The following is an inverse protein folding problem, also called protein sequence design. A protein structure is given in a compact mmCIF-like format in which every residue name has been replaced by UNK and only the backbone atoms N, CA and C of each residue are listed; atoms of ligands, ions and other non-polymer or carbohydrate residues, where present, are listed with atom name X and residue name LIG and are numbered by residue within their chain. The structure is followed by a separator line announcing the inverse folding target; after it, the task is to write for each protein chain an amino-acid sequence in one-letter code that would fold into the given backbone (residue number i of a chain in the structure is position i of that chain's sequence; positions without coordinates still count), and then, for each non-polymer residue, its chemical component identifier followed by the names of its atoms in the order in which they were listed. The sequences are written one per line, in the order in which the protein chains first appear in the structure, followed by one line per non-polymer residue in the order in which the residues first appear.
data_IF_520275067275
#
_entry.id   IF_520275067275
#
_cell.length_a   1.000
_cell.length_b   1.000
_cell.length_c   1.000
_cell.angle_alpha   90.00
_cell.angle_beta   90.00
_cell.angle_gamma   90.00
#
_symmetry.space_group_name_H-M   'P 1'
#
loop_
_entity.id
_entity.type
_entity.pdbx_description
1 polymer ?
#
# COMPACT_ATOMS: atom_id res chain seq x y z
N UNK A 1 -0.91 -16.42 -2.65
CA UNK A 1 -0.04 -15.55 -3.21
C UNK A 1 -0.47 -13.99 -3.52
N UNK A 2 0.41 -12.74 -3.37
CA UNK A 2 -0.59 -11.33 -3.55
C UNK A 2 -0.72 -11.61 -5.25
N UNK A 3 -1.78 -10.64 -5.51
CA UNK A 3 -3.07 -10.62 -6.82
C UNK A 3 -2.72 -9.76 -7.51
N UNK A 4 -2.86 -9.55 -8.70
CA UNK A 4 -2.32 -8.82 -9.77
C UNK A 4 -3.97 -7.79 -10.01
N UNK A 5 -3.59 -6.72 -10.25
CA UNK A 5 -4.39 -5.89 -10.73
C UNK A 5 -4.59 -4.95 -12.14
N UNK A 6 -5.31 -4.94 -12.92
CA UNK A 6 -5.35 -4.72 -14.25
C UNK A 6 -6.33 -3.34 -14.32
N UNK A 7 -5.65 -2.13 -14.75
CA UNK A 7 -6.36 -1.03 -14.79
C UNK A 7 -5.49 -0.36 -16.20
N UNK A 8 -6.41 0.98 -16.21
CA UNK A 8 -5.41 2.14 -17.70
C UNK A 8 -4.85 3.30 -16.68
N UNK A 9 -3.72 2.91 -17.44
CA UNK A 9 -3.09 4.27 -16.79
C UNK A 9 -2.29 4.88 -18.14
N UNK A 10 -2.53 6.32 -18.25
CA UNK A 10 -2.44 6.88 -19.66
C UNK A 10 -2.56 6.60 -21.02
N UNK A 11 -3.77 5.88 -20.94
CA UNK A 11 -4.91 5.43 -22.05
C UNK A 11 -4.14 3.87 -22.55
N UNK A 12 -3.00 3.48 -21.55
CA UNK A 12 -2.94 2.12 -21.55
C UNK A 12 -3.07 1.38 -20.97
N UNK A 13 -3.52 0.02 -20.97
CA UNK A 13 -4.02 -0.99 -20.00
C UNK A 13 -2.71 -1.44 -19.50
N UNK A 14 -2.45 -1.70 -17.97
CA UNK A 14 -1.32 -2.41 -17.51
C UNK A 14 -1.70 -3.09 -16.24
N UNK A 15 -0.45 -3.72 -15.96
CA UNK A 15 -0.81 -4.78 -14.90
C UNK A 15 0.20 -3.87 -13.27
N UNK A 16 -0.73 -4.56 -12.50
CA UNK A 16 0.08 -3.71 -10.82
C UNK A 16 0.30 -4.89 -10.36
N UNK A 17 1.04 -5.06 -9.87
CA UNK A 17 1.24 -6.20 -8.70
C UNK A 17 2.04 -5.75 -7.80
N UNK A 18 1.84 -6.02 -6.34
CA UNK A 18 2.78 -5.51 -5.14
C UNK A 18 3.38 -7.49 -4.79
N UNK A 19 4.46 -7.74 -5.28
CA UNK A 19 5.09 -8.88 -4.64
C UNK A 19 5.59 -8.86 -3.42
N UNK A 20 6.36 -9.65 -2.77
CA UNK A 20 6.58 -9.27 -0.90
C UNK A 20 7.89 -8.24 -0.98
N UNK A 21 8.71 -8.60 -1.92
CA UNK A 21 10.68 -7.43 -2.22
C UNK A 21 9.79 -5.96 -2.62
N UNK A 22 8.64 -5.75 -3.37
CA UNK A 22 8.44 -4.01 -3.66
C UNK A 22 7.35 -3.82 -2.30
N UNK A 23 6.48 -4.68 -1.66
CA UNK A 23 6.20 -4.33 -0.41
C UNK A 23 6.90 -4.35 0.31
N UNK A 24 7.79 -4.92 0.66
CA UNK A 24 8.87 -4.40 1.56
C UNK A 24 9.45 -2.82 0.84
N UNK A 25 10.08 -2.78 -0.21
CA UNK A 25 10.44 -1.32 -0.92
C UNK A 25 9.29 -0.50 -0.35
N UNK A 26 7.85 -0.64 -0.34
CA UNK A 26 7.25 0.62 -0.43
C UNK A 26 7.24 0.65 1.06
N UNK A 27 7.21 -0.49 2.08
CA UNK A 27 7.43 -0.14 3.55
C UNK A 27 8.28 0.89 3.81
N UNK A 28 9.70 0.47 3.23
CA UNK A 28 10.90 1.13 3.37
C UNK A 28 10.56 2.68 2.87
N UNK A 29 10.16 2.90 2.04
CA UNK A 29 9.78 4.28 1.50
C UNK A 29 8.93 5.20 1.84
N UNK A 30 7.25 4.70 2.57
CA UNK A 30 6.99 5.26 3.11
C UNK A 30 6.81 5.35 4.47
N UNK A 31 7.96 4.85 5.26
CA UNK A 31 7.66 4.47 6.53
C UNK A 31 6.28 3.66 7.50
N UNK A 32 5.93 3.10 6.68
CA UNK A 32 4.74 2.89 7.15
C UNK A 32 4.35 1.69 6.61
N UNK A 33 3.34 0.39 7.55
CA UNK A 33 3.45 -0.81 7.07
C UNK A 33 2.31 -0.52 6.10
N UNK A 34 1.90 -1.75 5.34
CA UNK A 34 0.84 -1.88 4.10
C UNK A 34 -0.49 -1.84 4.87
N UNK A 35 -1.31 -1.97 5.62
CA UNK A 35 -2.28 -2.32 6.49
C UNK A 35 -2.35 -0.31 6.79
N UNK A 36 -1.57 -0.12 7.00
CA UNK A 36 -1.33 1.77 7.49
C UNK A 36 -1.36 2.43 6.04
N UNK A 37 -0.76 2.26 4.98
CA UNK A 37 -0.71 3.06 4.02
C UNK A 37 -2.15 2.71 3.33
N UNK A 38 -2.56 1.35 3.67
CA UNK A 38 -3.78 1.51 3.19
C UNK A 38 -5.56 2.41 3.95
N UNK A 39 -5.15 2.02 5.21
CA UNK A 39 -5.86 2.72 6.22
C UNK A 39 -6.14 4.28 5.50
N UNK A 40 -4.79 5.03 5.67
CA UNK A 40 -4.34 6.33 5.11
C UNK A 40 -5.30 6.56 3.96
N UNK A 41 -5.00 5.83 3.25
CA UNK A 41 -5.74 6.07 1.59
C UNK A 41 -7.07 5.94 1.65
N UNK A 42 -7.84 4.90 2.57
CA UNK A 42 -9.17 4.67 2.54
C UNK A 42 -9.47 5.58 3.76
N UNK A 43 -8.70 6.49 4.34
CA UNK A 43 -9.52 7.26 5.50
C UNK A 43 -10.40 8.59 5.14
N UNK A 44 -11.67 8.40 5.75
CA UNK A 44 -12.37 9.38 4.85
C UNK A 44 -12.67 10.76 6.17
N UNK A 45 -11.72 12.07 6.40
CA UNK A 45 -11.23 12.77 7.51
C UNK A 45 -12.54 13.49 7.66
N UNK A 46 -14.05 13.71 8.31
CA UNK A 46 -15.10 13.91 8.39
C UNK A 46 -14.71 14.90 9.32
N UNK A 47 -13.77 15.58 9.68
CA UNK A 47 -13.39 16.98 10.60
C UNK A 47 -12.33 17.39 10.03
N UNK A 48 -11.66 17.29 9.26
CA UNK A 48 -10.92 18.21 8.36
C UNK A 48 -11.31 20.05 8.18
N UNK A 49 -12.30 20.03 9.09
CA UNK A 49 -13.23 21.85 8.87
C UNK A 49 -12.97 22.09 9.91
N UNK A 50 -12.14 21.54 11.60
CA UNK A 50 -11.43 21.89 12.68
C UNK A 50 -9.95 21.23 12.78
N UNK A 51 -8.95 21.95 13.68
CA UNK A 51 -8.37 21.88 13.82
C UNK A 51 -8.40 20.76 15.28
N UNK A 52 -7.60 19.89 15.40
CA UNK A 52 -7.73 19.12 16.63
C UNK A 52 -7.01 19.97 17.83
N UNK A 53 -7.33 19.98 19.02
CA UNK A 53 -7.12 21.05 20.47
C UNK A 53 -5.58 19.75 20.51
N UNK A 54 -4.78 20.93 21.04
CA UNK A 54 -3.14 19.71 21.02
C UNK A 54 -3.50 18.77 22.12
N UNK A 55 -4.42 18.83 23.12
CA UNK A 55 -4.30 18.34 24.25
C UNK A 55 -4.86 17.06 23.77
N UNK A 56 -5.86 16.44 22.58
CA UNK A 56 -6.82 15.37 21.93
C UNK A 56 -5.52 15.02 21.23
N UNK A 57 -4.80 15.48 20.31
CA UNK A 57 -3.62 15.12 19.39
C UNK A 57 -2.88 13.98 20.30
N UNK A 58 -3.22 12.96 20.06
CA UNK A 58 -1.82 11.24 20.21
C UNK A 58 -0.57 12.11 20.01
N UNK A 59 0.08 12.64 19.62
CA UNK A 59 1.42 12.81 18.74
C UNK A 59 2.03 13.73 19.29
N UNK A 60 1.47 14.82 20.24
CA UNK A 60 2.18 15.90 20.58
C UNK A 60 1.65 17.25 19.73
N UNK A 61 2.15 18.54 20.03
CA UNK A 61 2.17 19.59 19.55
C UNK A 61 3.59 19.56 18.97
N UNK A 62 4.90 19.16 18.73
CA UNK A 62 5.69 19.10 17.79
C UNK A 62 6.03 18.14 16.91
N UNK A 63 4.63 17.69 16.75
CA UNK A 63 4.57 16.40 15.46
C UNK A 63 4.41 16.99 14.43
N UNK A 64 5.24 16.66 13.04
CA UNK A 64 4.72 17.60 11.82
C UNK A 64 3.67 17.72 11.36
N UNK A 65 2.76 16.83 11.73
CA UNK A 65 1.45 16.62 11.24
C UNK A 65 0.52 17.50 12.07
N UNK A 66 1.16 18.41 13.41
CA UNK A 66 0.40 18.89 14.12
C UNK A 66 0.75 20.45 13.88
N UNK A 67 2.06 20.84 13.24
CA UNK A 67 3.05 21.79 13.29
C UNK A 67 2.56 22.63 12.03
N UNK A 68 1.67 21.90 10.75
CA UNK A 68 1.45 22.05 9.53
C UNK A 68 0.28 22.54 9.06
N UNK A 69 0.03 23.99 9.38
CA UNK A 69 -1.12 24.65 9.62
C UNK A 69 -1.04 25.82 8.40
N UNK A 70 -2.08 25.78 7.81
CA UNK A 70 -3.40 26.80 6.88
C UNK A 70 -2.73 26.48 5.42
N UNK A 71 -2.77 26.27 4.37
CA UNK A 71 -3.71 26.49 3.53
C UNK A 71 -3.85 25.91 1.55
N UNK A 72 -2.90 24.93 1.87
CA UNK A 72 -2.75 24.18 0.49
C UNK A 72 -3.04 22.45 1.12
N UNK A 73 -2.24 21.97 2.65
CA UNK A 73 -2.29 20.90 2.87
C UNK A 73 -3.76 20.45 3.72
N UNK A 74 -3.91 21.91 4.62
CA UNK A 74 -5.51 21.16 4.57
C UNK A 74 -6.40 20.99 3.90
N UNK A 75 -6.68 21.79 3.09
CA UNK A 75 -7.52 21.87 1.78
C UNK A 75 -7.62 20.29 1.04
N UNK A 76 -6.29 20.15 0.97
CA UNK A 76 -5.70 18.67 -0.03
C UNK A 76 -6.50 17.19 1.36
N UNK A 77 -6.01 17.56 2.22
CA UNK A 77 -6.37 16.56 3.63
C UNK A 77 -7.46 16.36 3.29
N UNK A 78 -8.68 16.99 3.38
CA UNK A 78 -9.68 17.55 3.17
C UNK A 78 -11.02 16.47 2.31
N UNK A 79 -9.68 16.57 1.24
CA UNK A 79 -10.73 15.91 -0.34
C UNK A 79 -10.39 14.24 0.13
N UNK A 80 -9.16 13.62 1.07
CA UNK A 80 -8.96 12.79 1.05
C UNK A 80 -7.98 12.44 1.80
N UNK A 81 -8.29 11.57 3.14
CA UNK A 81 -7.83 10.72 4.01
C UNK A 81 -6.32 11.51 4.58
N UNK A 82 -5.44 10.61 5.16
CA UNK A 82 -4.28 10.89 5.90
C UNK A 82 -3.00 10.97 5.46
N UNK A 83 -3.18 10.46 4.42
CA UNK A 83 -2.39 9.86 2.99
C UNK A 83 -1.36 10.55 2.83
N UNK A 84 0.27 10.27 2.25
CA UNK A 84 1.31 11.27 1.49
C UNK A 84 1.32 10.92 0.02
N UNK A 85 2.02 11.85 -0.24
CA UNK A 85 2.24 11.61 -1.38
C UNK A 85 2.74 10.65 -2.14
N UNK A 86 3.65 9.83 -0.92
CA UNK A 86 4.74 8.75 -1.42
C UNK A 86 3.37 7.87 -1.33
N UNK A 87 2.45 7.63 -0.77
CA UNK A 87 1.54 6.55 -0.33
C UNK A 87 0.92 6.04 -1.52
N UNK A 88 0.40 7.35 -2.39
CA UNK A 88 0.16 6.94 -3.63
C UNK A 88 1.22 6.71 -4.55
N UNK A 89 2.30 7.65 -4.90
CA UNK A 89 3.50 7.54 -5.63
C UNK A 89 4.12 6.17 -6.25
N UNK A 90 4.49 5.86 -4.85
CA UNK A 90 5.49 4.41 -4.53
C UNK A 90 4.55 3.37 -5.04
N UNK A 91 3.52 3.33 -4.34
CA UNK A 91 2.28 2.57 -4.63
C UNK A 91 2.41 1.97 -6.11
N UNK A 92 2.17 3.52 -6.81
CA UNK A 92 1.70 2.82 -8.03
C UNK A 92 2.80 2.52 -9.37
N UNK A 93 4.21 3.06 -8.62
CA UNK A 93 5.52 2.76 -9.28
C UNK A 93 5.79 1.17 -8.99
N UNK A 94 5.93 0.87 -7.99
CA UNK A 94 5.84 -0.31 -7.51
C UNK A 94 4.82 -1.81 -7.78
N UNK A 95 4.07 -1.19 -7.70
CA UNK A 95 2.76 -1.86 -8.62
C UNK A 95 3.17 -2.36 -9.98
N UNK A 96 3.44 -1.22 -10.91
CA UNK A 96 3.98 -1.89 -11.84
C UNK A 96 5.24 -2.45 -12.94
N UNK A 97 5.92 -2.06 -11.32
CA UNK A 97 7.50 -2.71 -11.27
C UNK A 97 7.09 -4.43 -11.29
N UNK A 98 6.20 -4.76 -9.86
CA UNK A 98 6.10 -6.10 -9.61
C UNK A 98 4.62 -6.48 -10.87
N UNK A 99 4.27 -5.72 -11.60
CA UNK A 99 3.45 -6.02 -12.46
C UNK A 99 4.17 -6.67 -14.30
N UNK A 100 5.74 -6.53 -14.10
CA UNK A 100 6.32 -6.44 -14.96
C UNK A 100 6.97 -5.17 -15.97
N UNK A 101 6.25 -4.51 -15.38
CA UNK A 101 7.37 -3.02 -16.30
C UNK A 101 8.16 -2.59 -15.84
N UNK A 102 9.63 -2.43 -16.78
CA UNK A 102 10.75 -1.97 -15.99
C UNK A 102 10.97 -0.82 -15.04
N UNK A 103 11.96 -0.66 -14.32
CA UNK A 103 11.75 0.48 -13.25
C UNK A 103 11.66 1.89 -14.25
N UNK A 104 12.21 2.10 -15.06
CA UNK A 104 12.64 3.28 -15.81
C UNK A 104 11.26 3.97 -16.53
N UNK A 105 10.67 2.64 -16.92
CA UNK A 105 9.16 3.15 -17.54
C UNK A 105 8.32 3.27 -16.54
N UNK A 106 8.31 2.13 -15.30
CA UNK A 106 7.56 2.69 -14.39
C UNK A 106 7.75 4.00 -13.75
N UNK A 107 8.96 4.38 -13.91
CA UNK A 107 9.05 6.13 -13.23
C UNK A 107 9.07 6.83 -13.93
N UNK A 108 8.88 6.93 -15.40
CA UNK A 108 8.67 8.04 -17.07
C UNK A 108 7.00 7.62 -16.39
N UNK A 109 6.05 6.72 -16.35
CA UNK A 109 4.81 6.36 -16.20
C UNK A 109 4.51 6.95 -14.82
N UNK A 110 5.02 7.04 -14.23
CA UNK A 110 4.40 7.76 -12.78
C UNK A 110 4.62 9.01 -12.77
N UNK A 111 5.44 9.83 -13.57
CA UNK A 111 6.04 11.20 -13.61
C UNK A 111 5.05 12.05 -14.35
N UNK A 112 4.52 10.67 -15.54
CA UNK A 112 3.66 11.77 -16.96
C UNK A 112 2.76 11.49 -16.40
N UNK A 113 1.86 10.89 -15.55
CA UNK A 113 0.60 10.92 -15.86
C UNK A 113 -0.04 10.68 -13.99
N UNK A 114 0.78 10.78 -13.30
CA UNK A 114 0.55 10.43 -11.86
C UNK A 114 0.79 12.06 -11.34
N UNK A 115 2.19 12.31 -11.34
CA UNK A 115 2.71 14.17 -10.97
C UNK A 115 2.06 15.03 -11.53
N UNK A 116 1.38 14.95 -12.81
CA UNK A 116 1.05 16.05 -13.57
C UNK A 116 -0.31 16.42 -13.59
N UNK A 117 -0.93 15.54 -12.39
CA UNK A 117 -2.40 15.52 -12.46
C UNK A 117 -2.92 15.31 -10.72
N UNK A 118 -3.66 16.17 -10.25
CA UNK A 118 -4.40 16.38 -9.16
C UNK A 118 -4.51 14.93 -8.09
N UNK A 119 -3.32 14.67 -7.20
CA UNK A 119 -3.03 13.11 -6.96
C UNK A 119 -4.05 12.76 -5.88
N UNK A 120 -5.23 13.09 -5.87
CA UNK A 120 -6.57 12.04 -5.21
C UNK A 120 -7.19 11.58 -6.27
N UNK A 121 -6.83 11.69 -7.29
CA UNK A 121 -7.52 11.37 -8.19
C UNK A 121 -7.25 9.49 -8.99
N UNK A 122 -6.02 9.78 -7.89
CA UNK A 122 -4.82 8.26 -8.45
C UNK A 122 -4.62 7.33 -7.05
N UNK A 123 -5.83 8.01 -6.11
CA UNK A 123 -5.91 7.44 -4.45
C UNK A 123 -6.45 5.90 -4.73
N UNK A 124 -7.40 6.24 -5.52
CA UNK A 124 -8.62 5.08 -6.00
C UNK A 124 -7.31 3.91 -6.46
N UNK A 125 -6.63 4.27 -7.43
CA UNK A 125 -5.83 2.91 -8.09
C UNK A 125 -4.75 2.44 -7.06
N UNK A 126 -3.85 3.38 -5.98
CA UNK A 126 -3.40 2.81 -5.24
C UNK A 126 -4.01 2.31 -4.19
N UNK A 127 -5.23 2.22 -3.69
CA UNK A 127 -5.75 1.48 -2.73
C UNK A 127 -6.19 0.33 -3.25
N UNK A 128 -7.17 0.21 -4.80
CA UNK A 128 -7.00 -1.07 -5.45
C UNK A 128 -5.99 -1.80 -5.21
N UNK A 129 -4.52 -1.62 -5.55
CA UNK A 129 -3.55 -2.30 -5.84
C UNK A 129 -3.03 -2.64 -4.34
N UNK A 130 -3.24 -2.02 -3.41
CA UNK A 130 -2.99 -2.22 -1.84
C UNK A 130 -4.04 -3.29 -1.53
N UNK A 131 -5.30 -3.22 -1.65
CA UNK A 131 -6.04 -4.08 -1.54
C UNK A 131 -5.52 -6.01 -2.12
N UNK A 132 -5.33 -5.82 -3.20
CA UNK A 132 -4.71 -7.26 -3.93
C UNK A 132 -3.67 -7.69 -3.61
N UNK A 133 -2.96 -6.70 -2.70
CA UNK A 133 -1.67 -7.51 -2.65
C UNK A 133 -1.98 -8.11 -0.81
N UNK A 134 -2.81 -7.07 0.03
CA UNK A 134 -3.54 -7.33 1.47
C UNK A 134 -4.37 -9.03 1.06
N UNK A 135 -5.03 -9.06 0.64
CA UNK A 135 -6.15 -9.66 0.62
C UNK A 135 -5.73 -11.01 -0.49
N UNK A 136 -5.13 -11.88 -0.28
CA UNK A 136 -4.46 -12.83 -1.00
C UNK A 136 -5.55 -13.93 -2.18
N UNK A 137 -4.79 -14.50 -3.10
CA UNK A 137 -5.91 -15.22 -3.70
C UNK A 137 -7.09 -15.86 -2.95
N UNK A 138 -9.05 -15.89 -3.50
CA UNK A 138 -9.39 -16.75 -2.63
C UNK A 138 -9.36 -18.30 -3.02
N UNK A 139 -8.68 -18.77 -3.64
CA UNK A 139 -8.11 -20.09 -4.20
C UNK A 139 -7.04 -20.56 -3.01
N UNK A 140 -6.59 -19.71 -2.42
CA UNK A 140 -5.97 -20.54 -1.07
C UNK A 140 -6.25 -20.54 0.41
N UNK A 141 -7.38 -21.84 -0.01
CA UNK A 141 -7.80 -21.96 1.66
C UNK A 141 -6.88 -23.02 1.85
N UNK A 142 -6.12 -23.07 2.83
CA UNK A 142 -5.52 -24.35 2.96
C UNK A 142 -6.74 -25.09 4.13
N UNK A 143 -7.44 -25.89 3.65
CA UNK A 143 -8.14 -27.37 3.92
C UNK A 143 -6.96 -28.02 4.42
N UNK A 144 -6.72 -28.32 5.80
CA UNK A 144 -5.97 -29.00 6.40
C UNK A 144 -5.39 -30.02 5.91
N UNK A 145 -4.03 -29.94 5.21
CA UNK A 145 -3.77 -31.66 5.17
C UNK A 145 -3.36 -32.05 5.80
N UNK A 146 -4.00 -33.76 6.15
CA UNK A 146 -3.90 -34.70 7.23
C UNK A 146 -2.01 -34.98 7.36
N UNK A 147 -1.60 -34.23 8.66
CA UNK A 147 -0.15 -34.73 9.26
C UNK A 147 -0.05 -36.17 9.14
N UNK A 148 0.49 -36.97 7.97
CA UNK A 148 1.10 -38.27 8.48
C UNK A 148 2.34 -38.40 9.19
N UNK A 149 1.88 -38.58 10.61
CA UNK A 149 2.81 -39.23 11.61
C UNK A 149 3.32 -40.72 11.13
N UNK A 150 4.34 -40.67 10.29
CA UNK A 150 5.18 -41.22 10.41
C UNK A 150 6.64 -41.71 11.22
N UNK A 151 6.00 -42.54 12.45
CA UNK A 151 6.85 -43.28 13.48
C UNK A 151 8.28 -43.52 13.29
N UNK A 152 9.25 -43.19 14.12
CA UNK A 152 10.63 -43.66 13.49
C UNK A 152 10.63 -44.94 13.88
N UNK A 153 11.23 -46.00 12.59
CA UNK A 153 11.54 -46.99 12.78
C UNK A 153 13.09 -47.16 13.84
N UNK A 154 12.81 -47.43 14.84
CA UNK A 154 14.00 -48.04 15.74
C UNK A 154 14.92 -49.13 15.27
N UNK A 155 16.17 -48.76 15.19
CA UNK A 155 16.56 -49.80 15.34
C UNK A 155 17.66 -50.49 16.10
N UNK A 156 17.30 -51.59 15.86
CA UNK A 156 17.99 -53.03 17.17
C UNK A 156 18.71 -53.18 16.81
N UNK A 157 20.00 -53.17 17.33
CA UNK A 157 21.39 -53.88 16.89
C UNK A 157 21.61 -55.19 17.91
N UNK A 158 22.40 -55.99 17.04
CA UNK A 158 22.95 -57.27 17.39
C UNK A 158 22.43 -58.38 18.35
N UNK A 159 22.24 -59.68 17.24
CA UNK A 159 22.97 -60.68 17.86
C UNK A 159 23.30 -61.54 17.05
#
# INVERSE_FOLDING_TARGET
MTQTHEDILGGVKRKFRLPIGELRELQEKCEAGPATILARLMSYQPNATKRPEPSDYTHGDADPDYIADFNVYSMLRSFGGDWRVDDIRETIRLGLIGGGTTPTDAYIAVARYIDTRPLWEHAGLACAILLKALTGDKDDDPGKAPVETTTPTEAATES
#
